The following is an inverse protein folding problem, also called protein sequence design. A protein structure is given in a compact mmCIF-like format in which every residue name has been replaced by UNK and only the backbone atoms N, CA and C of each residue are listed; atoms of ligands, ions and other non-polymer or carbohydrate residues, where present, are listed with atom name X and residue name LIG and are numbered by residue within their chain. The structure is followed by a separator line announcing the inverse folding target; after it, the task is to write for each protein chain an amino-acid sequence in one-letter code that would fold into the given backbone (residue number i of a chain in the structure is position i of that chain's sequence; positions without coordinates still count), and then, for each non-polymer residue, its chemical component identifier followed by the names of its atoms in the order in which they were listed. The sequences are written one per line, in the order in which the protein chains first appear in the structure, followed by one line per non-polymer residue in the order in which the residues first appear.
data_IF_800474050508
#
_entry.id   IF_800474050508
#
_cell.length_a   1.000
_cell.length_b   1.000
_cell.length_c   1.000
_cell.angle_alpha   90.00
_cell.angle_beta   90.00
_cell.angle_gamma   90.00
#
_symmetry.space_group_name_H-M   'P 1'
#
loop_
_entity.id
_entity.type
_entity.pdbx_description
1 polymer ?
#
# COMPACT_ATOMS: atom_id res chain seq x y z
N UNK A 1 -2.87 -8.26 -45.97
CA UNK A 1 -2.27 -8.05 -45.01
C UNK A 1 -2.98 -7.51 -43.93
N UNK A 2 -3.84 -6.56 -43.84
CA UNK A 2 -5.06 -6.23 -42.91
C UNK A 2 -5.37 -7.49 -41.71
N UNK A 3 -5.93 -8.40 -41.90
CA UNK A 3 -5.99 -9.66 -41.22
C UNK A 3 -4.32 -9.82 -40.00
N UNK A 4 -3.54 -9.80 -40.68
CA UNK A 4 -2.10 -10.12 -40.06
C UNK A 4 -2.03 -8.66 -38.95
N UNK A 5 -2.48 -7.51 -38.94
CA UNK A 5 -1.95 -6.44 -38.15
C UNK A 5 -3.54 -6.93 -36.80
N UNK A 6 -4.45 -6.83 -37.26
CA UNK A 6 -5.77 -7.41 -36.58
C UNK A 6 -5.32 -8.23 -35.98
N UNK A 7 -4.90 -9.49 -36.45
CA UNK A 7 -4.68 -10.47 -35.41
C UNK A 7 -3.42 -10.31 -33.99
N UNK A 8 -2.08 -9.26 -34.74
CA UNK A 8 -1.25 -8.99 -33.83
C UNK A 8 -1.76 -8.38 -32.79
N UNK A 9 -2.53 -7.33 -33.00
CA UNK A 9 -3.54 -6.31 -32.52
C UNK A 9 -4.25 -7.06 -31.52
N UNK A 10 -4.80 -8.44 -31.31
CA UNK A 10 -5.62 -8.78 -30.61
C UNK A 10 -4.50 -10.03 -29.59
N UNK A 11 -3.27 -10.10 -30.18
CA UNK A 11 -2.06 -11.18 -29.36
C UNK A 11 -1.80 -9.94 -28.59
N UNK A 12 -1.38 -8.79 -29.20
CA UNK A 12 -1.37 -7.42 -27.74
C UNK A 12 -2.36 -7.41 -26.97
N UNK A 13 -3.60 -7.04 -27.45
CA UNK A 13 -4.62 -6.94 -26.46
C UNK A 13 -4.47 -8.18 -25.89
N UNK A 14 -4.46 -9.34 -25.65
CA UNK A 14 -4.54 -10.69 -25.05
C UNK A 14 -3.37 -10.70 -24.11
N UNK A 15 -2.21 -10.65 -24.83
CA UNK A 15 -0.72 -10.39 -23.85
C UNK A 15 -0.91 -9.43 -22.64
N UNK A 16 -1.65 -8.17 -23.07
CA UNK A 16 -1.80 -6.89 -21.82
C UNK A 16 -3.18 -7.30 -21.23
N UNK A 17 -3.99 -8.26 -21.70
CA UNK A 17 -5.41 -8.44 -21.08
C UNK A 17 -4.53 -9.93 -19.83
N UNK A 18 -3.89 -10.57 -20.20
CA UNK A 18 -2.79 -11.66 -19.91
C UNK A 18 -2.03 -10.85 -18.51
N UNK A 19 -1.12 -9.79 -18.47
CA UNK A 19 -0.38 -9.44 -17.98
C UNK A 19 -1.60 -8.49 -16.76
N UNK A 20 -2.40 -7.88 -17.34
CA UNK A 20 -3.25 -7.46 -16.29
C UNK A 20 -3.82 -8.43 -15.83
N UNK A 21 -4.32 -8.98 -16.06
CA UNK A 21 -5.32 -10.17 -15.35
C UNK A 21 -4.57 -10.84 -14.55
N UNK A 22 -3.53 -11.62 -15.02
CA UNK A 22 -2.30 -12.27 -13.80
C UNK A 22 -2.19 -11.15 -12.99
N UNK A 23 -1.36 -9.80 -13.11
CA UNK A 23 -1.36 -9.09 -11.67
C UNK A 23 -2.45 -8.82 -10.99
N UNK A 24 -4.19 -8.41 -11.52
CA UNK A 24 -5.36 -8.39 -10.88
C UNK A 24 -5.48 -9.56 -10.11
N UNK A 25 -5.34 -11.08 -10.54
CA UNK A 25 -5.63 -12.00 -10.25
C UNK A 25 -5.10 -12.41 -9.03
N UNK A 26 -3.76 -12.09 -8.78
CA UNK A 26 -2.77 -12.38 -8.00
C UNK A 26 -2.58 -11.52 -6.65
N UNK A 27 -3.43 -9.93 -7.60
CA UNK A 27 -3.87 -9.06 -6.10
C UNK A 27 -4.93 -9.21 -5.65
N UNK A 28 -6.12 -10.04 -6.50
CA UNK A 28 -7.47 -10.51 -5.70
C UNK A 28 -7.10 -11.51 -5.29
N UNK A 29 -6.45 -12.76 -5.72
CA UNK A 29 -6.04 -14.10 -5.02
C UNK A 29 -5.64 -13.58 -3.30
N UNK A 30 -4.39 -12.86 -3.26
CA UNK A 30 -4.00 -12.06 -2.33
C UNK A 30 -5.08 -11.32 -1.48
N UNK A 31 -5.85 -10.36 -2.10
CA UNK A 31 -7.03 -9.82 -1.05
C UNK A 31 -8.20 -10.66 -0.69
N UNK A 32 -8.46 -11.90 -1.70
CA UNK A 32 -9.05 -13.03 -0.97
C UNK A 32 -8.55 -13.74 0.25
N UNK A 33 -7.58 -13.84 -0.17
CA UNK A 33 -6.30 -14.58 1.24
C UNK A 33 -6.29 -13.78 2.58
N UNK A 34 -6.42 -12.42 2.19
CA UNK A 34 -6.04 -11.31 3.35
C UNK A 34 -7.64 -11.08 3.92
N UNK A 35 -8.64 -11.17 2.89
CA UNK A 35 -10.32 -10.70 3.39
C UNK A 35 -10.57 -12.29 4.01
N UNK A 36 -9.92 -13.34 4.14
CA UNK A 36 -10.48 -14.64 4.80
C UNK A 36 -9.71 -14.33 6.38
N UNK A 37 -8.51 -14.10 6.13
CA UNK A 37 -8.01 -13.62 7.58
C UNK A 37 -8.02 -12.65 8.48
N UNK A 38 -8.94 -11.58 7.89
CA UNK A 38 -9.04 -10.32 8.54
C UNK A 38 -10.56 -10.49 8.75
N UNK A 39 -11.31 -11.85 8.27
CA UNK A 39 -12.89 -12.23 8.87
C UNK A 39 -12.37 -12.89 10.01
N UNK A 40 -11.16 -13.72 9.80
CA UNK A 40 -10.95 -14.63 10.68
C UNK A 40 -10.45 -13.74 12.17
N UNK A 41 -9.65 -12.90 12.24
CA UNK A 41 -9.50 -12.96 13.23
C UNK A 41 -10.27 -11.34 13.72
N UNK A 42 -11.12 -11.26 13.00
CA UNK A 42 -12.69 -10.44 13.68
C UNK A 42 -13.29 -11.01 14.62
N UNK A 43 -13.52 -12.53 13.92
CA UNK A 43 -14.46 -13.08 14.23
C UNK A 43 -13.82 -13.78 15.55
N UNK A 44 -12.55 -14.11 15.80
CA UNK A 44 -12.11 -14.40 17.16
C UNK A 44 -11.67 -13.21 18.14
N UNK A 45 -11.25 -11.97 17.57
CA UNK A 45 -11.74 -10.82 18.78
C UNK A 45 -12.98 -10.55 19.22
N UNK A 46 -14.03 -11.10 18.57
CA UNK A 46 -15.80 -11.38 19.08
C UNK A 46 -15.74 -12.22 19.84
N UNK A 47 -15.05 -13.28 20.33
CA UNK A 47 -14.50 -14.67 21.33
C UNK A 47 -15.21 -14.01 22.54
N UNK A 48 -15.22 -14.49 23.58
CA UNK A 48 -15.49 -13.72 25.11
C UNK A 48 -13.45 -14.53 25.17
N UNK A 49 -13.10 -13.22 26.01
CA UNK A 49 -11.47 -13.65 26.66
C UNK A 49 -11.35 -14.80 27.36
N UNK A 50 -12.63 -15.85 27.64
CA UNK A 50 -12.11 -17.08 28.33
C UNK A 50 -11.47 -18.47 27.29
N UNK A 51 -12.47 -17.85 25.87
CA UNK A 51 -12.70 -18.51 24.96
C UNK A 51 -11.20 -18.35 24.24
N UNK A 52 -10.80 -17.61 24.46
CA UNK A 52 -9.37 -16.94 23.47
C UNK A 52 -8.38 -17.85 23.61
N UNK A 53 -8.05 -18.26 24.75
CA UNK A 53 -6.85 -19.04 25.25
C UNK A 53 -7.00 -20.49 23.82
N UNK A 54 -8.10 -20.90 23.95
CA UNK A 54 -8.33 -22.49 23.45
C UNK A 54 -7.94 -22.15 21.54
N UNK A 55 -8.11 -21.53 21.08
CA UNK A 55 -7.78 -21.24 19.62
C UNK A 55 -6.59 -20.33 19.23
N UNK A 56 -5.73 -21.35 18.29
CA UNK A 56 -5.17 -20.57 17.76
C UNK A 56 -5.32 -19.01 16.74
N UNK A 57 -4.42 -18.22 16.71
CA UNK A 57 -4.93 -16.87 16.79
C UNK A 57 -4.06 -16.80 15.10
N UNK A 58 -5.51 -16.44 14.23
CA UNK A 58 -5.69 -15.94 13.18
C UNK A 58 -3.86 -14.96 12.78
N UNK A 59 -3.60 -15.21 11.37
CA UNK A 59 -2.60 -14.61 11.35
C UNK A 59 -2.94 -13.52 10.62
N UNK A 60 -3.13 -12.25 11.00
CA UNK A 60 -3.03 -10.54 10.19
C UNK A 60 -2.24 -9.88 10.60
N UNK A 61 -1.25 -9.63 9.71
CA UNK A 61 -0.05 -8.41 9.98
C UNK A 61 0.57 -8.74 11.46
N UNK A 62 0.96 -7.25 11.63
CA UNK A 62 1.91 -7.16 12.77
C UNK A 62 0.14 -7.46 13.77
N UNK A 63 -1.14 -7.36 14.19
CA UNK A 63 -2.06 -6.92 14.44
C UNK A 63 -1.73 -8.22 15.57
N UNK A 64 -1.54 -9.79 14.79
CA UNK A 64 -1.52 -10.89 15.37
C UNK A 64 -0.71 -10.91 16.23
N UNK A 65 0.74 -10.43 16.52
CA UNK A 65 2.05 -10.48 17.36
C UNK A 65 1.48 -9.57 18.46
N UNK A 66 0.66 -8.33 18.38
CA UNK A 66 0.41 -7.30 19.43
C UNK A 66 -1.20 -8.18 20.16
N UNK A 67 -1.91 -9.29 19.81
CA UNK A 67 -3.00 -9.92 20.43
C UNK A 67 -1.98 -11.42 21.05
N UNK A 68 -1.09 -11.48 20.43
CA UNK A 68 -0.21 -12.85 21.20
C UNK A 68 0.19 -12.21 22.11
N UNK A 69 0.73 -11.33 22.43
CA UNK A 69 1.46 -10.42 23.72
C UNK A 69 0.59 -10.08 24.58
N UNK A 70 -0.80 -9.47 24.09
CA UNK A 70 -1.72 -9.26 24.76
C UNK A 70 -2.19 -10.14 25.79
N UNK A 71 -2.12 -11.61 25.31
CA UNK A 71 -2.85 -12.57 25.88
C UNK A 71 -1.52 -13.31 26.21
N UNK A 72 -0.79 -13.22 26.54
CA UNK A 72 -0.19 -13.55 27.28
C UNK A 72 0.35 -13.07 28.79
N UNK A 73 -0.07 -11.75 28.35
CA UNK A 73 0.19 -10.66 29.62
C UNK A 73 -1.29 -11.09 30.67
N UNK A 74 -2.06 -11.40 30.12
CA UNK A 74 -3.42 -11.79 30.59
C UNK A 74 -3.23 -12.91 31.61
N UNK A 75 -2.78 -13.80 30.97
CA UNK A 75 -2.24 -15.33 31.41
C UNK A 75 -1.42 -15.43 32.55
N UNK A 76 -0.44 -13.98 32.28
CA UNK A 76 0.64 -13.94 33.68
C UNK A 76 -0.16 -12.79 34.92
N UNK A 77 -1.06 -11.72 34.18
CA UNK A 77 -0.86 -10.88 35.20
C UNK A 77 -2.68 -10.36 35.54
N UNK A 78 -3.40 -11.16 34.85
CA UNK A 78 -4.95 -10.76 34.98
C UNK A 78 -5.30 -10.00 33.93
N UNK A 79 -4.57 -9.05 33.78
CA UNK A 79 -5.46 -8.14 32.90
C UNK A 79 -6.26 -8.09 31.90
N UNK A 80 -7.37 -7.11 32.36
CA UNK A 80 -8.50 -6.77 31.35
C UNK A 80 -8.51 -6.37 29.86
N UNK A 81 -8.86 -7.02 29.00
CA UNK A 81 -8.16 -6.88 27.45
C UNK A 81 -9.69 -6.60 26.68
N UNK A 82 -11.36 -6.55 27.26
CA UNK A 82 -11.74 -6.08 26.68
C UNK A 82 -11.63 -4.42 26.03
N UNK A 83 -11.54 -3.86 26.37
CA UNK A 83 -11.21 -2.31 25.81
C UNK A 83 -10.24 -2.30 25.01
N UNK A 84 -9.20 -2.75 25.34
CA UNK A 84 -8.22 -2.58 24.00
C UNK A 84 -8.07 -3.80 22.86
N UNK A 85 -9.19 -4.89 23.10
CA UNK A 85 -9.34 -5.47 22.14
C UNK A 85 -10.04 -5.32 21.40
N UNK A 86 -11.56 -3.75 21.57
CA UNK A 86 -11.82 -3.45 21.04
C UNK A 86 -11.44 -2.36 20.40
N UNK A 87 -10.62 -1.49 20.79
CA UNK A 87 -9.64 -0.67 19.65
C UNK A 87 -9.15 -1.01 18.92
N UNK A 88 -8.26 -2.64 18.89
CA UNK A 88 -7.53 -3.23 18.15
C UNK A 88 -8.09 -3.68 16.90
N UNK A 89 -9.95 -4.01 17.28
CA UNK A 89 -10.68 -4.33 16.57
C UNK A 89 -10.84 -2.99 15.28
N UNK A 90 -11.08 -1.98 15.76
CA UNK A 90 -11.19 -0.32 15.11
C UNK A 90 -9.89 -0.17 14.50
N UNK A 91 -9.02 -0.44 14.83
CA UNK A 91 -7.55 -0.53 14.38
C UNK A 91 -7.64 -1.13 13.10
N UNK A 92 -7.67 -2.32 13.52
CA UNK A 92 -7.68 -3.62 12.23
C UNK A 92 -8.83 -3.06 11.01
N UNK A 93 -9.93 -2.52 11.34
CA UNK A 93 -11.23 -2.37 10.61
C UNK A 93 -10.82 -1.20 9.47
N UNK A 94 -9.97 0.17 10.34
CA UNK A 94 -9.50 1.32 10.01
C UNK A 94 -8.22 0.90 8.76
N UNK A 95 -7.36 -0.47 9.19
CA UNK A 95 -6.24 -0.35 8.03
C UNK A 95 -6.81 -1.10 7.42
N UNK A 96 -7.78 -1.79 6.95
CA UNK A 96 -8.54 -2.71 6.10
C UNK A 96 -8.75 -1.49 5.01
N UNK A 97 -9.53 -0.39 5.29
CA UNK A 97 -9.94 0.37 4.93
C UNK A 97 -8.83 1.29 3.99
N UNK A 98 -7.95 1.53 4.95
CA UNK A 98 -7.00 2.24 3.87
C UNK A 98 -6.02 1.40 3.00
N UNK A 99 -6.04 0.13 3.72
CA UNK A 99 -5.34 -0.63 2.60
C UNK A 99 -6.34 -0.93 0.93
N UNK A 100 -7.72 -1.07 1.17
CA UNK A 100 -8.57 -0.83 0.12
C UNK A 100 -8.11 1.02 -0.56
N UNK A 101 -8.14 2.10 -0.14
CA UNK A 101 -7.73 2.81 -0.49
C UNK A 101 -6.60 2.94 -1.40
N UNK A 102 -5.25 2.64 -0.78
CA UNK A 102 -4.00 2.42 -1.55
C UNK A 102 -4.19 2.12 -2.90
N UNK A 103 -5.05 0.29 -2.56
CA UNK A 103 -5.22 -0.42 -3.50
C UNK A 103 -5.64 0.53 -5.00
N UNK A 104 -6.93 1.41 -4.59
CA UNK A 104 -8.00 1.51 -5.50
C UNK A 104 -7.18 2.89 -6.21
N UNK A 105 -6.51 3.55 -5.52
CA UNK A 105 -5.34 4.29 -6.15
C UNK A 105 -4.33 4.09 -7.29
N UNK A 106 -3.70 2.74 -6.68
CA UNK A 106 -2.58 1.69 -7.42
C UNK A 106 -3.61 0.92 -8.57
N UNK A 107 -4.60 0.83 -8.71
CA UNK A 107 -5.14 0.20 -9.82
C UNK A 107 -6.14 1.53 -10.25
N UNK A 108 -6.59 2.31 -10.54
CA UNK A 108 -6.46 3.68 -11.25
C UNK A 108 -5.51 4.14 -12.16
N UNK A 109 -4.17 4.47 -11.01
CA UNK A 109 -3.12 4.70 -12.38
C UNK A 109 -2.55 4.21 -12.97
N UNK A 110 -2.56 2.71 -12.77
CA UNK A 110 -2.27 1.29 -13.88
C UNK A 110 -2.89 1.27 -14.73
N UNK A 111 -4.70 1.98 -14.44
CA UNK A 111 -5.19 1.52 -15.35
C UNK A 111 -5.31 3.02 -16.61
N UNK A 112 -5.10 3.82 -16.29
CA UNK A 112 -4.93 5.13 -16.92
C UNK A 112 -3.71 5.12 -17.75
N UNK A 113 -2.40 4.62 -16.74
CA UNK A 113 -1.47 4.53 -18.09
C UNK A 113 -1.36 3.37 -19.18
N UNK A 114 -2.42 2.36 -19.16
CA UNK A 114 -2.85 0.87 -19.80
C UNK A 114 -3.68 1.51 -20.92
N UNK A 115 -4.47 2.54 -20.89
CA UNK A 115 -6.01 3.00 -21.49
C UNK A 115 -4.85 4.11 -22.29
N UNK A 116 -3.78 4.81 -22.17
CA UNK A 116 -3.47 5.80 -23.18
C UNK A 116 -2.17 5.30 -24.24
N UNK A 117 -1.26 4.46 -22.92
CA UNK A 117 -0.75 3.67 -24.07
C UNK A 117 -1.75 2.61 -24.99
N UNK A 118 -3.12 2.31 -25.12
CA UNK A 118 -4.13 1.54 -25.87
C UNK A 118 -4.32 2.32 -26.77
N UNK A 119 -4.80 3.83 -26.40
CA UNK A 119 -4.99 5.06 -27.23
C UNK A 119 -3.92 5.17 -28.27
N UNK A 120 -2.80 5.32 -28.05
CA UNK A 120 -1.59 5.60 -28.88
C UNK A 120 -1.30 5.15 -29.48
N UNK A 121 -1.48 3.65 -29.74
CA UNK A 121 -1.20 2.55 -30.30
C UNK A 121 -1.90 2.26 -31.18
N UNK A 122 -3.27 2.56 -31.00
CA UNK A 122 -4.54 2.75 -31.91
C UNK A 122 -4.90 3.22 -33.00
N UNK A 123 -3.85 4.72 -32.42
CA UNK A 123 -3.87 6.16 -32.90
C UNK A 123 -3.07 5.79 -34.29
N UNK A 124 -1.75 5.08 -33.88
CA UNK A 124 -0.57 5.18 -35.44
C UNK A 124 -1.54 4.22 -36.01
N UNK A 125 -1.92 2.91 -35.40
CA UNK A 125 -2.30 1.78 -36.28
C UNK A 125 -3.56 2.73 -37.23
N UNK A 126 -4.38 3.10 -36.95
CA UNK A 126 -5.91 3.40 -37.92
C UNK A 126 -4.91 4.55 -38.62
N UNK A 127 -4.51 5.15 -38.44
CA UNK A 127 -3.08 6.36 -39.39
C UNK A 127 -2.96 5.48 -40.36
N UNK A 128 -1.95 4.56 -39.87
CA UNK A 128 -1.05 3.98 -41.04
C UNK A 128 -1.96 3.03 -42.28
N UNK A 129 -3.17 2.65 -41.58
CA UNK A 129 -3.82 1.37 -42.42
C UNK A 129 -4.96 2.18 -42.93
N UNK A 130 -5.87 2.88 -42.42
CA UNK A 130 -6.76 3.54 -43.02
C UNK A 130 -7.11 5.09 -43.51
N UNK A 131 -5.82 5.91 -43.06
CA UNK A 131 -5.31 7.07 -43.58
C UNK A 131 -4.70 7.23 -44.56
N UNK A 132 -3.96 6.93 -44.70
CA UNK A 132 -2.28 7.14 -44.93
C UNK A 132 -1.91 5.95 -46.55
N UNK A 133 -2.95 4.86 -45.94
CA UNK A 133 -2.22 3.47 -46.99
C UNK A 133 -0.94 3.08 -46.99
N UNK A 134 -0.29 3.48 -45.68
CA UNK A 134 1.29 3.45 -45.44
C UNK A 134 2.07 2.04 -45.02
N UNK A 135 2.80 1.14 -45.32
CA UNK A 135 3.09 0.16 -44.58
C UNK A 135 3.68 -0.05 -43.57
N UNK A 136 3.12 -0.46 -42.67
CA UNK A 136 3.31 -0.55 -41.15
C UNK A 136 4.74 -1.32 -41.09
N UNK A 137 5.41 -0.63 -40.50
CA UNK A 137 6.40 -0.93 -39.88
C UNK A 137 6.18 -1.39 -38.30
N UNK A 138 6.20 -3.13 -38.48
CA UNK A 138 6.24 -3.73 -37.30
C UNK A 138 7.85 -3.46 -36.39
N UNK A 139 8.83 -3.15 -36.38
CA UNK A 139 9.76 -2.95 -35.72
C UNK A 139 9.78 -1.64 -35.01
N UNK A 140 9.16 -0.57 -35.87
CA UNK A 140 8.52 0.70 -35.12
C UNK A 140 7.37 0.39 -33.90
N UNK A 141 6.50 -0.90 -34.22
CA UNK A 141 5.65 -0.72 -33.19
C UNK A 141 6.53 -1.74 -32.29
N UNK A 142 6.75 -2.72 -32.34
CA UNK A 142 7.18 -3.15 -31.61
C UNK A 142 8.64 -2.40 -30.17
N UNK A 143 9.26 -1.55 -31.06
CA UNK A 143 9.80 -0.54 -30.11
C UNK A 143 9.09 0.11 -29.26
N UNK A 144 7.87 0.66 -29.81
CA UNK A 144 6.93 1.59 -28.95
C UNK A 144 6.30 0.41 -27.98
N UNK A 145 5.62 -0.56 -27.98
CA UNK A 145 5.65 -1.09 -26.91
C UNK A 145 6.69 -1.67 -26.09
N UNK A 146 7.23 -2.02 -25.94
CA UNK A 146 8.76 -1.83 -25.30
C UNK A 146 8.81 -0.71 -24.92
N UNK A 147 9.47 0.07 -25.41
CA UNK A 147 9.50 1.42 -24.44
C UNK A 147 8.08 2.29 -23.62
N UNK A 148 7.14 1.74 -23.90
CA UNK A 148 5.58 1.55 -22.96
C UNK A 148 5.81 0.83 -21.77
N UNK A 149 5.88 -0.39 -22.11
CA UNK A 149 5.80 -0.81 -20.67
C UNK A 149 7.18 -1.10 -20.06
N UNK A 150 8.32 -0.52 -20.41
CA UNK A 150 9.28 -0.25 -19.52
C UNK A 150 8.93 0.82 -18.62
N UNK A 151 8.04 1.73 -18.78
CA UNK A 151 7.87 3.06 -18.25
C UNK A 151 6.63 2.70 -16.92
N UNK A 152 5.78 1.24 -17.51
CA UNK A 152 4.78 0.90 -16.70
C UNK A 152 5.72 0.24 -15.64
N UNK A 153 7.27 -1.12 -15.83
CA UNK A 153 7.45 -1.29 -14.49
C UNK A 153 7.72 -0.57 -14.00
N UNK A 154 9.26 0.89 -14.40
CA UNK A 154 9.32 1.70 -13.81
C UNK A 154 8.15 2.88 -12.46
N UNK A 155 7.08 2.88 -13.12
CA UNK A 155 5.77 3.21 -12.59
C UNK A 155 5.67 2.36 -11.51
N UNK A 156 5.60 1.17 -11.51
CA UNK A 156 5.18 -0.07 -10.59
C UNK A 156 6.19 0.01 -9.53
N UNK A 157 7.84 -0.01 -9.95
CA UNK A 157 8.98 -0.28 -8.99
C UNK A 157 8.80 0.95 -8.35
N UNK A 158 8.89 2.45 -8.44
CA UNK A 158 8.85 3.54 -7.76
C UNK A 158 7.65 3.56 -6.68
N UNK A 159 6.43 3.69 -7.42
CA UNK A 159 4.90 3.45 -6.33
C UNK A 159 5.26 2.39 -4.89
N UNK A 160 5.87 1.02 -5.25
CA UNK A 160 6.16 0.09 -4.90
C UNK A 160 7.44 0.66 -3.19
N UNK A 161 8.11 1.70 -4.02
CA UNK A 161 9.28 2.05 -2.75
C UNK A 161 8.94 3.31 -2.52
N UNK A 162 8.37 4.31 -2.84
CA UNK A 162 7.63 5.23 -1.98
C UNK A 162 6.88 4.79 -1.09
N UNK A 163 5.47 3.88 -0.95
CA UNK A 163 4.93 3.50 0.05
C UNK A 163 5.47 2.67 1.07
N UNK A 164 6.77 1.58 0.73
CA UNK A 164 7.72 1.18 1.53
C UNK A 164 8.19 2.29 2.75
N UNK A 165 8.40 3.29 1.82
CA UNK A 165 9.46 4.09 2.90
C UNK A 165 8.61 5.23 3.31
N UNK A 166 7.45 5.63 2.76
CA UNK A 166 6.76 6.46 3.74
C UNK A 166 5.27 5.98 5.32
N UNK A 167 5.25 4.26 4.25
CA UNK A 167 4.72 3.13 5.69
C UNK A 167 5.76 2.69 6.55
N UNK A 168 7.28 3.34 6.69
CA UNK A 168 8.50 2.06 7.32
C UNK A 168 7.90 2.71 9.00
N UNK A 169 7.72 1.82 9.54
CA UNK A 169 7.73 2.17 10.81
C UNK A 169 6.52 2.32 12.15
N UNK A 170 5.39 2.86 11.11
CA UNK A 170 4.46 2.27 11.49
C UNK A 170 3.96 1.58 12.39
N UNK A 171 3.70 -0.31 11.92
CA UNK A 171 3.32 -1.19 13.04
C UNK A 171 3.87 -0.92 13.98
N UNK A 172 5.51 -0.79 13.94
CA UNK A 172 6.43 -0.86 15.52
C UNK A 172 6.07 0.27 16.38
N UNK A 173 5.93 1.67 16.25
CA UNK A 173 5.20 2.20 16.68
C UNK A 173 4.17 2.51 17.25
N UNK A 174 3.22 1.50 16.71
CA UNK A 174 1.90 1.01 17.06
C UNK A 174 1.36 0.08 17.80
N UNK A 175 2.52 -0.74 17.39
CA UNK A 175 2.70 -2.09 18.67
C UNK A 175 3.16 -1.83 20.08
N UNK A 176 4.17 -0.51 19.73
CA UNK A 176 5.03 0.00 20.71
C UNK A 176 3.93 0.50 21.79
N UNK A 177 3.30 1.22 21.44
CA UNK A 177 2.36 2.31 22.05
C UNK A 177 0.64 1.34 22.94
N UNK A 178 0.55 0.57 21.75
CA UNK A 178 -0.52 -0.73 22.65
C UNK A 178 -0.12 -1.48 23.34
N UNK A 179 1.62 -2.16 23.61
CA UNK A 179 1.65 -2.84 24.79
C UNK A 179 2.00 -2.14 25.90
N UNK A 180 3.04 -0.25 25.78
CA UNK A 180 2.89 0.40 27.11
C UNK A 180 1.34 0.66 27.85
N UNK A 181 0.32 1.15 26.63
CA UNK A 181 -1.07 1.14 27.44
C UNK A 181 -1.33 0.07 28.29
N UNK A 182 -1.37 -0.94 27.38
CA UNK A 182 -1.91 -2.52 27.92
C UNK A 182 -1.17 -2.94 29.41
N UNK A 183 0.62 -2.52 29.51
CA UNK A 183 0.87 -3.08 31.06
C UNK A 183 0.83 -1.74 31.43
N UNK A 184 0.59 -0.42 31.44
CA UNK A 184 -0.15 0.77 32.69
C UNK A 184 -1.55 0.29 32.81
N UNK A 185 -2.42 -0.25 32.60
CA UNK A 185 -3.65 -0.55 32.90
C UNK A 185 -3.56 -1.43 33.67
N UNK A 186 -2.36 -2.00 34.09
CA UNK A 186 -2.54 -3.01 35.14
C UNK A 186 -1.50 -2.42 36.12
N UNK A 187 -0.84 -1.47 35.82
CA UNK A 187 -0.07 -0.84 36.68
C UNK A 187 1.29 -1.76 36.95
N UNK A 188 1.88 -1.95 35.91
CA UNK A 188 3.27 -2.90 35.75
C UNK A 188 4.42 -1.80 36.33
N UNK A 189 5.47 -2.10 36.70
CA UNK A 189 6.52 -1.50 36.86
C UNK A 189 7.31 -0.96 35.70
N UNK A 190 7.62 0.41 35.62
CA UNK A 190 7.98 1.07 34.23
C UNK A 190 9.23 0.31 33.98
N UNK A 191 9.94 -0.20 34.27
CA UNK A 191 11.04 -0.90 33.73
C UNK A 191 10.90 -1.79 32.71
N UNK A 192 9.50 -2.55 33.36
CA UNK A 192 9.50 -3.95 32.34
C UNK A 192 8.29 -3.70 31.46
N UNK A 193 7.41 -2.15 31.84
CA UNK A 193 6.88 -1.62 30.26
C UNK A 193 7.88 -1.42 29.22
N UNK A 194 8.66 -0.44 29.79
CA UNK A 194 9.86 0.13 28.25
C UNK A 194 10.55 -1.33 27.76
N UNK A 195 10.80 -2.14 28.45
CA UNK A 195 11.50 -3.89 28.11
C UNK A 195 10.45 -4.52 27.22
N UNK A 196 9.31 -4.69 27.33
CA UNK A 196 8.30 -5.15 26.77
C UNK A 196 7.60 -4.51 25.71
N UNK A 197 7.46 -3.25 25.34
CA UNK A 197 7.11 -2.36 24.64
C UNK A 197 8.02 -2.31 23.45
N UNK A 198 9.61 -2.50 23.66
CA UNK A 198 10.39 -1.82 22.64
C UNK A 198 10.15 -0.93 22.17
N UNK A 199 9.52 0.10 22.41
CA UNK A 199 9.18 1.83 22.11
C UNK A 199 10.82 2.55 22.05
N UNK A 200 11.84 2.09 22.47
CA UNK A 200 13.16 2.95 22.98
C UNK A 200 13.70 2.07 21.21
N UNK A 201 13.79 1.25 21.06
CA UNK A 201 14.26 0.09 19.99
C UNK A 201 13.72 1.08 18.44
N UNK A 202 12.41 1.36 18.77
CA UNK A 202 11.58 2.05 17.67
C UNK A 202 12.63 3.03 16.64
N UNK A 203 12.70 3.20 14.92
CA UNK A 203 13.41 3.43 14.24
C UNK A 203 13.35 4.81 14.14
N UNK A 204 14.37 5.94 14.10
CA UNK A 204 13.67 7.13 14.10
C UNK A 204 13.60 7.64 12.96
N UNK A 205 12.14 7.24 12.60
CA UNK A 205 11.50 7.92 11.48
C UNK A 205 11.02 9.71 11.91
N UNK A 206 11.68 10.39 10.46
CA UNK A 206 11.09 12.24 11.13
C UNK A 206 9.64 11.99 11.30
N UNK A 207 8.74 11.63 10.92
CA UNK A 207 7.45 11.58 10.65
C UNK A 207 6.71 10.83 12.08
N UNK A 208 7.44 10.37 12.62
CA UNK A 208 6.61 9.59 13.84
C UNK A 208 7.44 10.14 15.16
N UNK A 209 8.86 11.05 14.96
CA UNK A 209 9.77 11.54 15.73
C UNK A 209 8.68 12.28 16.59
N UNK A 210 7.70 13.33 16.91
CA UNK A 210 7.16 13.60 17.57
C UNK A 210 6.48 12.96 18.59
N UNK A 211 5.48 12.00 17.82
CA UNK A 211 5.08 11.09 18.92
C UNK A 211 5.83 10.36 20.23
N UNK A 212 6.68 9.73 18.98
CA UNK A 212 8.23 9.18 20.41
C UNK A 212 8.53 10.16 21.02
N UNK A 213 8.74 11.03 20.80
CA UNK A 213 9.29 12.18 21.99
C UNK A 213 8.03 12.52 23.15
N UNK A 214 7.10 13.09 22.85
CA UNK A 214 5.88 12.63 24.06
C UNK A 214 5.99 11.54 24.39
N UNK A 215 5.52 10.28 23.65
CA UNK A 215 6.15 9.12 24.59
C UNK A 215 7.30 8.79 25.40
N UNK A 216 8.32 9.35 25.48
CA UNK A 216 9.40 8.99 25.95
C UNK A 216 9.44 9.97 27.22
N UNK A 217 8.74 11.68 27.25
CA UNK A 217 8.59 12.63 27.71
C UNK A 217 7.56 11.71 29.03
N UNK A 218 6.63 11.04 28.82
CA UNK A 218 5.70 10.77 29.59
C UNK A 218 6.16 9.52 30.19
N UNK A 219 6.93 8.51 29.49
CA UNK A 219 7.62 7.94 30.96
C UNK A 219 8.60 8.42 31.52
N UNK A 220 9.23 9.37 31.29
CA UNK A 220 9.82 10.22 32.17
C UNK A 220 9.20 10.62 33.03
N UNK A 221 8.05 10.96 32.83
CA UNK A 221 7.33 11.77 33.80
C UNK A 221 6.65 10.70 34.99
N UNK A 222 6.23 9.62 34.30
CA UNK A 222 5.78 8.66 35.24
C UNK A 222 7.15 7.80 36.20
N UNK A 223 8.32 8.15 35.37
CA UNK A 223 9.05 7.54 36.75
C UNK A 223 9.53 8.49 37.79
N UNK A 224 9.02 9.68 37.61
CA UNK A 224 9.76 10.96 38.58
C UNK A 224 8.35 10.98 39.60
N UNK A 225 7.34 10.99 39.14
CA UNK A 225 6.18 11.47 39.73
C UNK A 225 5.75 10.66 40.08
N UNK A 226 5.31 9.09 39.23
CA UNK A 226 4.56 7.68 39.97
C UNK A 226 2.78 7.61 39.36
N UNK A 227 2.60 9.01 38.94
CA UNK A 227 1.43 9.67 38.22
C UNK A 227 1.11 9.34 36.40
N UNK A 228 0.20 8.30 36.28
CA UNK A 228 -0.03 7.46 34.50
C UNK A 228 -0.92 8.32 34.20
N UNK A 229 -1.74 8.89 32.93
CA UNK A 229 -3.21 9.37 32.37
C UNK A 229 -3.38 8.44 31.20
N UNK A 230 -4.31 7.24 31.00
CA UNK A 230 -4.78 6.75 29.89
C UNK A 230 -5.18 7.06 28.86
N UNK A 231 -5.56 8.64 28.98
CA UNK A 231 -6.18 9.50 28.54
C UNK A 231 -5.43 9.95 27.09
N UNK A 232 -4.09 10.62 28.22
CA UNK A 232 -2.68 10.87 27.15
C UNK A 232 -1.96 9.91 26.23
N UNK A 233 -2.21 8.43 26.36
CA UNK A 233 -2.10 7.23 25.65
C UNK A 233 -2.91 7.09 24.71
N UNK A 234 -3.83 7.60 24.88
CA UNK A 234 -5.11 7.03 23.61
C UNK A 234 -5.34 8.79 22.81
N UNK A 235 -4.19 9.69 23.40
CA UNK A 235 -4.48 10.94 22.22
C UNK A 235 -2.87 10.30 21.44
N UNK A 236 -1.92 9.83 22.05
CA UNK A 236 -0.92 9.48 21.36
C UNK A 236 -0.82 8.55 19.87
N UNK A 237 -2.10 7.59 20.26
CA UNK A 237 -2.25 6.01 19.83
C UNK A 237 -3.33 7.56 18.16
N UNK A 238 -4.25 8.22 18.61
CA UNK A 238 -4.64 8.97 17.83
C UNK A 238 -3.99 10.20 17.02
N UNK A 239 -2.81 10.37 17.58
CA UNK A 239 -2.01 11.27 16.63
C UNK A 239 -1.14 10.36 15.55
N UNK A 240 -1.05 9.18 15.89
CA UNK A 240 -0.09 8.50 15.60
C UNK A 240 -1.54 7.64 13.81
N UNK A 241 -2.16 7.81 14.07
CA UNK A 241 -3.10 7.69 13.05
C UNK A 241 -3.20 8.69 12.57
N UNK A 242 -3.24 9.93 12.67
CA UNK A 242 -3.33 11.16 11.90
C UNK A 242 -2.13 11.35 11.33
N UNK A 243 -1.07 11.16 11.54
CA UNK A 243 0.09 11.43 10.86
C UNK A 243 -0.36 10.25 10.14
N UNK A 244 -0.54 9.02 9.88
CA UNK A 244 -0.62 7.86 9.10
C UNK A 244 -1.34 8.12 8.08
N UNK A 245 -3.08 8.53 8.24
CA UNK A 245 -3.41 9.62 7.75
C UNK A 245 -2.97 10.22 6.72
N UNK A 246 -2.09 11.32 7.28
CA UNK A 246 -1.08 12.22 6.72
C UNK A 246 -0.50 11.98 5.18
N UNK A 247 0.36 10.89 5.83
CA UNK A 247 1.42 10.14 5.03
C UNK A 247 0.72 9.12 3.71
N UNK A 248 -0.83 9.16 4.14
CA UNK A 248 -1.57 8.53 3.08
C UNK A 248 -2.00 9.28 1.97
N UNK A 249 -2.19 10.60 2.41
CA UNK A 249 -2.18 11.54 1.21
C UNK A 249 -1.15 12.46 0.57
N UNK A 250 0.17 12.11 1.53
CA UNK A 250 1.28 12.36 0.65
C UNK A 250 1.92 11.44 -0.08
N UNK A 251 1.17 10.07 0.18
CA UNK A 251 1.85 9.33 -0.91
C UNK A 251 0.70 9.17 -2.15
N UNK A 252 -0.70 9.24 -2.32
CA UNK A 252 -1.59 9.23 -3.50
C UNK A 252 -1.27 10.99 -3.96
N UNK A 253 -0.93 11.81 -3.65
CA UNK A 253 -0.19 13.14 -4.21
C UNK A 253 1.25 12.69 -5.24
N UNK A 254 2.28 11.84 -4.56
CA UNK A 254 3.40 11.29 -4.90
C UNK A 254 2.56 10.32 -6.07
N UNK A 255 1.77 9.32 -5.82
CA UNK A 255 1.59 8.50 -7.02
C UNK A 255 1.12 9.41 -8.18
N UNK A 256 0.22 10.59 -8.31
CA UNK A 256 -0.09 11.52 -9.47
C UNK A 256 1.10 11.78 -9.87
N UNK A 257 2.25 12.62 -9.29
CA UNK A 257 3.22 12.96 -9.96
C UNK A 257 4.08 11.96 -11.14
N UNK A 258 4.49 10.82 -10.31
CA UNK A 258 5.05 9.70 -10.64
C UNK A 258 4.36 9.45 -11.95
N UNK A 259 3.02 9.32 -11.85
CA UNK A 259 2.40 8.94 -13.35
C UNK A 259 2.47 9.98 -14.48
N UNK A 260 2.62 11.40 -13.95
CA UNK A 260 2.44 12.61 -14.67
C UNK A 260 3.62 11.93 -15.38
N UNK A 261 4.88 12.21 -14.74
CA UNK A 261 6.32 12.12 -14.76
C UNK A 261 6.74 10.44 -16.09
N UNK A 262 6.11 9.53 -16.17
CA UNK A 262 5.66 8.57 -16.46
C UNK A 262 5.18 8.78 -17.89
N UNK A 263 4.30 9.39 -18.01
CA UNK A 263 2.93 9.81 -18.86
C UNK A 263 4.03 10.72 -19.92
N UNK A 264 4.78 11.75 -19.49
CA UNK A 264 5.67 13.08 -20.05
C UNK A 264 7.07 12.27 -20.71
N UNK A 265 7.46 11.32 -19.70
CA UNK A 265 8.59 10.04 -20.44
C UNK A 265 8.48 9.12 -20.99
N UNK A 266 7.56 8.99 -21.30
CA UNK A 266 7.03 7.28 -22.19
C UNK A 266 6.05 7.57 -22.90
N UNK A 267 5.09 8.05 -22.64
CA UNK A 267 3.75 8.08 -23.67
C UNK A 267 3.73 8.93 -24.69
N UNK A 268 4.10 10.26 -24.06
CA UNK A 268 4.52 11.73 -24.86
C UNK A 268 5.36 11.37 -26.27
N UNK A 269 6.43 10.86 -25.48
CA UNK A 269 7.50 10.96 -26.69
C UNK A 269 7.04 9.46 -27.59
N UNK A 270 6.29 8.43 -27.11
CA UNK A 270 6.04 7.63 -28.29
C UNK A 270 4.80 7.99 -28.90
N UNK A 271 4.27 8.94 -29.24
CA UNK A 271 2.76 9.55 -29.28
C UNK A 271 3.47 10.68 -30.56
N UNK A 272 4.66 11.62 -30.33
CA UNK A 272 5.36 12.30 -30.66
C UNK A 272 5.95 11.36 -32.05
N UNK A 273 6.33 10.30 -31.58
CA UNK A 273 7.33 9.57 -32.70
C UNK A 273 6.30 8.86 -33.44
N UNK A 274 5.63 8.64 -33.06
CA UNK A 274 4.63 7.98 -33.95
C UNK A 274 3.88 9.04 -34.89
N UNK A 275 3.69 10.58 -34.54
CA UNK A 275 3.24 11.53 -35.54
C UNK A 275 4.43 11.81 -36.75
N UNK A 276 5.75 11.89 -36.06
CA UNK A 276 6.96 12.26 -36.69
C UNK A 276 7.01 10.97 -37.91
N UNK A 277 7.05 9.88 -37.18
CA UNK A 277 7.16 8.83 -38.38
C UNK A 277 5.73 8.49 -39.41
N UNK A 278 4.77 9.09 -39.31
CA UNK A 278 3.66 9.57 -40.26
C UNK A 278 4.23 10.23 -40.95
N UNK A 279 4.45 11.20 -40.43
CA UNK A 279 4.91 12.55 -41.89
C UNK A 279 6.19 12.45 -42.32
N UNK A 280 7.79 11.47 -42.20
CA UNK A 280 8.47 11.48 -42.78
C UNK A 280 8.20 10.30 -43.75
N UNK A 281 7.33 9.60 -43.25
CA UNK A 281 6.76 8.17 -44.48
C UNK A 281 5.85 9.10 -45.16
N UNK A 282 4.88 9.84 -45.69
CA UNK A 282 4.71 10.50 -46.10
C UNK A 282 4.96 11.76 -47.58
N UNK A 283 6.47 12.33 -46.65
CA UNK A 283 7.11 13.12 -47.33
C UNK A 283 8.07 12.42 -48.59
N UNK A 284 8.30 11.16 -48.06
CA UNK A 284 9.19 10.22 -48.96
C UNK A 284 7.89 9.70 -50.24
N UNK A 285 6.32 9.84 -50.00
CA UNK A 285 6.00 9.53 -50.95
C UNK A 285 5.25 10.27 -51.85
N UNK A 286 5.71 11.53 -51.41
CA UNK A 286 5.33 12.85 -52.55
C UNK A 286 6.55 12.89 -53.38
#
# INVERSE_FOLDING_TARGET
MIWIYSVFLLIICFIFQQLISNELLASTANEKGERAKFQDILAYLSLTPHQLQNFEIPHYKFFSEIIAKLLKFRAKYGCELNSILKEIKKAIVKDKALAKKIFAIKKQAILQIALIIIVTLSFHILACTFILDIPMDFAFLLKFVIWNLVGMGLFIAVIFFIEKKLLKGFEQFFAALYIVKSLLSISRPMNEVIQNSQLLECPSCKSYSPVLKTAKQQIECIKKYGSYDLENWDMLIQELWDIYDEQMERYKKHVKVVMAIVLLSFALPSYLLSILNLIENLSLMS
#
